data_IF_938281537877
#
_entry.id   IF_938281537877
#
_cell.length_a   1.000
_cell.length_b   1.000
_cell.length_c   1.000
_cell.angle_alpha   90.00
_cell.angle_beta   90.00
_cell.angle_gamma   90.00
#
_symmetry.space_group_name_H-M   'P 1'
#
loop_
_entity.id
_entity.type
_entity.pdbx_description
1 polymer ?
#
# COMPACT_ATOMS: atom_id res chain seq x y z
N UNK A 1 2.85 16.02 18.32
CA UNK A 1 2.06 15.08 19.57
C UNK A 1 1.77 16.33 20.99
N UNK A 2 0.46 16.69 21.28
CA UNK A 2 0.12 17.31 22.90
C UNK A 2 0.93 16.39 23.55
N UNK A 3 1.13 16.67 24.48
CA UNK A 3 1.47 16.26 25.95
C UNK A 3 0.06 15.49 26.91
N UNK A 4 0.59 14.27 27.20
CA UNK A 4 -0.56 13.47 27.98
C UNK A 4 0.07 13.58 29.02
N UNK A 5 -1.18 13.80 29.80
CA UNK A 5 -0.53 13.95 31.47
C UNK A 5 -1.83 12.83 32.03
N UNK A 6 -0.89 11.63 32.73
CA UNK A 6 -1.44 10.38 33.27
C UNK A 6 -2.00 11.02 34.65
N UNK A 7 -3.09 11.19 35.58
CA UNK A 7 -2.98 11.73 36.76
C UNK A 7 -4.26 10.59 37.53
N UNK A 8 -3.84 10.80 39.06
CA UNK A 8 -5.52 10.34 39.49
C UNK A 8 -6.34 11.28 39.11
N UNK A 9 -7.84 10.17 39.22
CA UNK A 9 -9.04 11.02 38.31
C UNK A 9 -9.32 12.30 39.93
N UNK A 10 -9.15 11.78 41.09
CA UNK A 10 -9.27 12.94 42.41
C UNK A 10 -8.67 13.97 42.04
N UNK A 11 -7.30 14.14 41.72
CA UNK A 11 -6.40 15.20 41.47
C UNK A 11 -6.62 15.78 39.94
N UNK A 12 -7.27 15.25 39.01
CA UNK A 12 -7.63 15.75 38.02
C UNK A 12 -8.73 16.31 38.17
N UNK A 13 -9.89 16.10 38.95
CA UNK A 13 -11.07 16.60 39.22
C UNK A 13 -10.71 18.06 39.89
N UNK A 14 -9.83 18.17 41.13
CA UNK A 14 -9.25 19.07 41.83
C UNK A 14 -8.84 20.21 40.83
N UNK A 15 -7.94 20.22 40.16
CA UNK A 15 -7.28 20.88 38.87
C UNK A 15 -8.20 21.51 37.95
N UNK A 16 -9.23 20.90 37.65
CA UNK A 16 -10.35 21.15 36.42
C UNK A 16 -11.48 21.88 37.09
N UNK A 17 -11.85 21.53 38.40
CA UNK A 17 -13.06 21.76 38.96
C UNK A 17 -12.86 22.46 40.27
N UNK A 18 -11.95 22.56 41.16
CA UNK A 18 -11.25 23.28 41.82
C UNK A 18 -11.55 22.60 43.21
N UNK A 19 -12.42 21.16 43.01
CA UNK A 19 -13.12 20.13 44.41
C UNK A 19 -12.98 18.63 43.76
N UNK A 20 -12.40 18.01 44.22
CA UNK A 20 -12.71 16.48 44.24
C UNK A 20 -14.27 15.98 44.36
N UNK A 21 -14.94 16.70 44.94
CA UNK A 21 -16.35 16.41 45.12
C UNK A 21 -17.21 16.23 43.93
N UNK A 22 -16.57 16.83 42.93
CA UNK A 22 -17.54 16.59 41.67
C UNK A 22 -17.50 15.33 41.05
N UNK A 23 -18.34 14.43 41.05
CA UNK A 23 -18.47 13.30 40.23
C UNK A 23 -18.42 13.53 38.79
N UNK A 24 -18.34 14.17 38.04
CA UNK A 24 -18.23 14.57 36.56
C UNK A 24 -17.21 13.48 35.79
N UNK A 25 -17.36 12.60 34.74
CA UNK A 25 -16.69 11.76 34.00
C UNK A 25 -16.60 12.46 32.58
N UNK A 26 -15.89 12.56 31.53
CA UNK A 26 -15.66 12.90 30.50
C UNK A 26 -16.15 11.68 29.74
N UNK A 27 -15.31 10.66 29.97
CA UNK A 27 -16.03 9.39 29.09
C UNK A 27 -15.29 8.13 30.03
N UNK A 28 -15.85 7.23 29.85
CA UNK A 28 -16.06 6.05 30.64
C UNK A 28 -15.58 4.50 29.46
N UNK A 29 -14.35 4.28 29.59
CA UNK A 29 -14.01 3.15 28.43
C UNK A 29 -14.30 1.65 29.69
N UNK A 30 -14.99 1.18 28.91
CA UNK A 30 -15.82 -0.19 29.48
C UNK A 30 -14.80 -1.53 28.61
N UNK A 31 -13.90 -2.72 29.27
CA UNK A 31 -13.29 -3.33 28.08
C UNK A 31 -14.22 -4.43 27.57
N UNK A 32 -15.76 -4.37 27.91
CA UNK A 32 -16.48 -5.87 27.91
C UNK A 32 -17.58 -4.83 26.54
N UNK A 33 -18.48 -5.60 25.87
CA UNK A 33 -19.44 -5.25 24.96
C UNK A 33 -20.90 -5.29 25.90
N UNK A 34 -20.69 -5.14 27.21
CA UNK A 34 -21.35 -4.84 27.86
C UNK A 34 -22.61 -3.80 27.44
N UNK A 35 -23.40 -4.09 26.88
CA UNK A 35 -24.65 -2.36 27.12
C UNK A 35 -24.89 -1.75 28.38
N UNK A 36 -24.59 -0.53 28.51
CA UNK A 36 -24.79 0.19 29.92
C UNK A 36 -25.89 1.40 29.12
N UNK A 37 -27.22 0.49 29.98
CA UNK A 37 -28.34 1.53 29.75
C UNK A 37 -28.89 2.65 30.42
N UNK A 38 -27.62 3.60 30.55
CA UNK A 38 -28.07 4.44 31.26
C UNK A 38 -28.26 5.80 30.16
N UNK A 39 -29.43 6.27 30.72
CA UNK A 39 -30.04 7.41 29.88
C UNK A 39 -29.31 8.51 30.06
N UNK A 40 -28.77 9.07 28.92
CA UNK A 40 -28.12 9.98 28.46
C UNK A 40 -26.34 10.27 27.92
N UNK A 41 -26.35 8.76 28.13
CA UNK A 41 -24.44 8.32 27.42
C UNK A 41 -25.01 7.93 26.22
N UNK A 42 -24.34 8.17 25.16
CA UNK A 42 -23.78 7.65 24.07
C UNK A 42 -22.58 6.86 23.58
N UNK A 43 -23.11 5.40 23.71
CA UNK A 43 -22.40 4.23 23.85
C UNK A 43 -21.51 4.01 22.18
N UNK A 44 -20.66 4.61 22.21
CA UNK A 44 -19.47 4.25 20.68
C UNK A 44 -18.11 3.17 20.68
N UNK A 45 -18.45 2.38 19.31
CA UNK A 45 -17.24 1.16 19.49
C UNK A 45 -16.24 2.14 19.33
N UNK A 46 -14.97 1.52 19.48
CA UNK A 46 -13.83 2.15 19.42
C UNK A 46 -13.18 3.01 18.17
N UNK A 47 -14.10 1.46 16.76
CA UNK A 47 -14.06 2.43 15.87
C UNK A 47 -14.76 3.78 15.45
N UNK A 48 -15.86 3.57 15.78
CA UNK A 48 -16.93 4.68 15.66
C UNK A 48 -15.98 5.82 16.61
N UNK A 49 -15.33 5.69 17.56
CA UNK A 49 -14.86 6.51 18.52
C UNK A 49 -13.65 7.39 17.25
N UNK A 50 -12.99 6.80 17.08
CA UNK A 50 -11.72 6.94 15.91
C UNK A 50 -12.16 7.92 15.51
N UNK A 51 -13.19 7.43 14.21
CA UNK A 51 -13.49 7.80 13.08
C UNK A 51 -14.57 9.30 13.49
N UNK A 52 -15.17 9.53 14.74
CA UNK A 52 -15.22 11.18 14.75
C UNK A 52 -14.01 11.60 15.63
N UNK A 53 -13.33 11.20 15.98
CA UNK A 53 -12.11 12.19 16.74
C UNK A 53 -12.64 13.53 15.39
N UNK A 54 -12.06 14.53 15.50
CA UNK A 54 -11.62 15.90 14.85
C UNK A 54 -10.72 15.89 13.63
N UNK A 55 -10.56 16.06 12.99
CA UNK A 55 -9.41 15.98 11.75
C UNK A 55 -9.45 14.01 11.65
N UNK A 56 -9.71 13.16 11.91
CA UNK A 56 -9.34 12.08 11.86
C UNK A 56 -9.80 12.03 10.12
N UNK A 57 -10.82 12.05 9.81
CA UNK A 57 -12.02 11.59 8.67
C UNK A 57 -10.75 12.58 7.19
N UNK A 58 -10.81 13.97 7.27
CA UNK A 58 -10.06 14.69 6.56
C UNK A 58 -8.44 13.98 5.89
N UNK A 59 -7.43 13.39 7.17
CA UNK A 59 -6.25 12.96 7.26
C UNK A 59 -6.14 11.72 6.57
N UNK A 60 -6.77 10.87 6.66
CA UNK A 60 -7.21 9.20 6.12
C UNK A 60 -7.38 9.61 4.62
N UNK A 61 -8.75 10.35 4.50
CA UNK A 61 -8.94 10.93 2.98
C UNK A 61 -7.89 10.99 1.79
N UNK A 62 -7.00 12.19 2.71
CA UNK A 62 -5.41 12.52 2.42
C UNK A 62 -4.45 11.55 2.13
N UNK A 63 -3.93 10.72 3.29
CA UNK A 63 -3.11 9.53 2.81
C UNK A 63 -3.55 8.84 1.83
N UNK A 64 -4.75 8.23 2.21
CA UNK A 64 -5.74 7.39 0.58
C UNK A 64 -5.41 7.50 -0.38
N UNK A 65 -5.47 8.77 -0.63
CA UNK A 65 -5.15 9.66 -2.19
C UNK A 65 -4.19 9.55 -2.56
N UNK A 66 -2.94 10.04 -1.44
CA UNK A 66 -2.01 9.95 -1.41
C UNK A 66 -0.95 8.83 -2.12
N UNK A 67 -1.75 7.15 -1.44
CA UNK A 67 -1.44 6.06 -1.60
C UNK A 67 -1.98 5.58 -2.96
N UNK A 68 -2.84 6.09 -3.00
CA UNK A 68 -3.48 6.01 -4.98
C UNK A 68 -3.04 6.79 -5.65
N UNK A 69 -2.46 7.60 -5.69
CA UNK A 69 -1.91 7.91 -6.85
C UNK A 69 -0.51 7.79 -6.15
N UNK A 70 0.16 7.45 -5.52
CA UNK A 70 1.76 6.64 -5.60
C UNK A 70 1.55 5.28 -6.44
N UNK A 71 0.73 4.30 -6.30
CA UNK A 71 0.08 3.10 -6.76
C UNK A 71 -0.12 3.68 -8.51
N UNK A 72 -0.63 4.39 -9.16
CA UNK A 72 -0.76 5.22 -10.13
C UNK A 72 0.40 5.40 -10.77
N UNK A 73 1.08 6.29 -10.21
CA UNK A 73 2.31 6.23 -10.55
C UNK A 73 3.05 5.29 -10.78
N UNK A 74 3.39 4.44 -10.34
CA UNK A 74 4.49 3.06 -10.28
C UNK A 74 3.46 2.44 -11.52
N UNK A 75 1.97 1.86 -11.34
CA UNK A 75 2.11 1.51 -12.68
C UNK A 75 2.09 1.70 -13.96
N UNK A 76 2.14 3.24 -14.29
CA UNK A 76 2.74 3.99 -15.30
C UNK A 76 4.27 3.80 -15.73
N UNK A 77 5.26 3.47 -14.48
CA UNK A 77 6.28 3.89 -14.82
C UNK A 77 6.63 2.49 -15.19
N UNK A 78 6.06 1.08 -14.34
CA UNK A 78 6.26 -0.45 -14.90
C UNK A 78 5.62 -0.35 -16.26
N UNK A 79 4.35 0.04 -16.83
CA UNK A 79 4.31 0.14 -18.07
C UNK A 79 5.29 0.69 -19.01
N UNK A 80 5.27 1.90 -19.08
CA UNK A 80 6.23 2.42 -19.90
C UNK A 80 7.67 1.77 -19.86
N UNK A 81 8.59 1.30 -18.72
CA UNK A 81 9.80 0.66 -18.61
C UNK A 81 9.53 -0.95 -19.41
N UNK A 82 8.20 -1.59 -19.10
CA UNK A 82 8.05 -2.52 -19.49
C UNK A 82 7.77 -2.49 -21.61
N UNK A 83 7.37 -1.61 -21.89
CA UNK A 83 7.35 -1.32 -23.13
C UNK A 83 8.72 -0.81 -23.99
N UNK A 84 9.37 0.08 -23.17
CA UNK A 84 10.80 0.38 -23.60
C UNK A 84 11.34 -0.65 -24.12
N UNK A 85 11.69 -1.84 -22.45
CA UNK A 85 12.33 -3.38 -23.11
C UNK A 85 11.81 -3.95 -24.09
N UNK A 86 10.55 -3.78 -23.96
CA UNK A 86 9.87 -4.85 -25.60
C UNK A 86 10.38 -4.09 -26.67
N UNK A 87 10.44 -3.09 -26.91
CA UNK A 87 10.68 -2.27 -27.93
C UNK A 87 11.89 -2.29 -28.48
N UNK A 88 13.26 -2.42 -27.29
CA UNK A 88 14.46 -2.52 -28.08
C UNK A 88 14.98 -4.14 -28.29
N UNK A 89 13.78 -5.01 -27.65
CA UNK A 89 13.87 -6.76 -28.17
C UNK A 89 13.27 -6.78 -29.21
N UNK A 90 12.46 -5.66 -29.67
CA UNK A 90 11.42 -6.30 -31.08
C UNK A 90 12.25 -6.94 -32.27
N UNK A 91 13.82 -6.76 -32.87
CA UNK A 91 14.19 -7.57 -33.57
C UNK A 91 14.20 -8.63 -33.24
N UNK A 92 15.09 -9.24 -31.90
CA UNK A 92 14.80 -10.57 -31.25
C UNK A 92 14.08 -11.43 -31.32
N UNK A 93 13.32 -10.54 -31.49
CA UNK A 93 11.66 -11.78 -31.02
C UNK A 93 11.68 -11.81 -32.34
N UNK A 94 11.38 -10.59 -33.54
CA UNK A 94 11.19 -10.75 -34.71
C UNK A 94 12.27 -12.45 -35.71
N UNK A 95 12.92 -12.41 -35.18
CA UNK A 95 14.24 -13.06 -35.50
C UNK A 95 14.12 -14.66 -34.89
N UNK A 96 13.61 -14.47 -33.50
CA UNK A 96 13.26 -16.12 -32.91
C UNK A 96 11.96 -16.22 -33.88
N UNK A 97 11.10 -15.37 -34.39
CA UNK A 97 10.10 -16.01 -35.05
C UNK A 97 9.80 -16.49 -36.20
N UNK A 98 10.87 -15.85 -36.83
CA UNK A 98 11.74 -16.39 -38.00
C UNK A 98 12.05 -18.07 -37.93
N UNK A 99 12.60 -18.10 -37.02
CA UNK A 99 12.86 -19.87 -36.61
C UNK A 99 11.94 -20.54 -36.43
N UNK A 100 11.01 -20.05 -36.37
CA UNK A 100 9.85 -21.21 -35.96
C UNK A 100 9.53 -21.10 -34.36
N UNK A 101 10.09 -20.36 -33.52
CA UNK A 101 10.08 -20.25 -32.29
C UNK A 101 8.26 -19.75 -31.88
N UNK A 102 7.54 -20.59 -31.08
CA UNK A 102 5.97 -20.44 -31.01
C UNK A 102 6.21 -18.70 -30.12
N UNK A 103 5.02 -17.85 -30.63
CA UNK A 103 4.68 -16.83 -30.31
C UNK A 103 4.21 -16.67 -28.94
N UNK A 104 3.79 -18.03 -28.03
CA UNK A 104 3.50 -18.29 -26.76
C UNK A 104 4.68 -18.66 -25.80
N UNK A 105 5.87 -19.31 -26.61
CA UNK A 105 7.16 -18.99 -25.78
C UNK A 105 7.49 -17.58 -25.52
N UNK A 106 7.64 -17.01 -26.35
CA UNK A 106 8.12 -15.82 -26.60
C UNK A 106 7.56 -14.65 -25.40
N UNK A 107 6.15 -14.70 -25.25
CA UNK A 107 5.37 -14.31 -24.24
C UNK A 107 5.27 -15.07 -22.91
N UNK A 108 5.63 -15.85 -22.61
CA UNK A 108 6.04 -16.67 -21.49
C UNK A 108 7.40 -16.40 -21.02
N UNK A 109 8.42 -15.81 -21.76
CA UNK A 109 9.53 -15.56 -21.36
C UNK A 109 9.67 -14.26 -20.76
N UNK A 110 8.64 -13.24 -20.94
CA UNK A 110 8.57 -11.79 -21.13
C UNK A 110 7.33 -11.97 -20.05
N UNK A 111 6.52 -12.92 -19.36
CA UNK A 111 6.18 -13.40 -18.04
C UNK A 111 7.39 -13.31 -17.29
N UNK A 112 7.77 -14.14 -17.32
CA UNK A 112 8.94 -14.69 -16.34
C UNK A 112 9.67 -13.51 -16.15
N UNK A 113 10.40 -12.49 -17.17
CA UNK A 113 10.96 -12.17 -16.85
C UNK A 113 10.40 -10.54 -15.83
N UNK A 114 9.17 -10.27 -15.84
CA UNK A 114 8.02 -8.90 -14.98
C UNK A 114 8.56 -9.72 -14.23
N UNK A 115 8.08 -11.14 -13.91
CA UNK A 115 7.68 -11.54 -12.74
C UNK A 115 9.28 -12.25 -11.67
N UNK A 116 10.02 -11.82 -12.33
CA UNK A 116 11.70 -11.70 -11.79
C UNK A 116 11.83 -11.10 -11.00
N UNK A 117 12.03 -9.89 -12.07
CA UNK A 117 12.44 -9.04 -11.62
C UNK A 117 11.17 -7.75 -10.75
N UNK A 118 9.85 -7.77 -10.66
CA UNK A 118 8.97 -7.97 -9.62
C UNK A 118 9.53 -8.39 -8.31
N UNK A 119 9.69 -9.37 -8.38
CA UNK A 119 10.22 -10.39 -7.19
C UNK A 119 10.91 -9.76 -6.19
N UNK A 120 12.49 -9.59 -7.59
CA UNK A 120 13.37 -8.95 -6.87
C UNK A 120 13.66 -7.13 -6.39
N UNK A 121 12.55 -6.86 -6.92
CA UNK A 121 12.33 -5.34 -6.44
C UNK A 121 11.43 -5.34 -4.99
N UNK A 122 10.65 -5.95 -4.84
CA UNK A 122 9.81 -6.33 -4.06
C UNK A 122 10.56 -6.79 -2.71
N UNK A 123 11.70 -7.53 -3.06
CA UNK A 123 12.46 -8.12 -2.11
C UNK A 123 13.41 -7.08 -1.55
N UNK A 124 13.58 -6.10 -2.49
CA UNK A 124 14.66 -5.50 -2.16
C UNK A 124 13.78 -4.12 -1.06
N UNK A 125 12.46 -3.72 -1.56
CA UNK A 125 11.91 -2.96 -0.74
C UNK A 125 11.39 -3.34 0.64
N UNK A 126 10.74 -4.99 0.77
CA UNK A 126 10.42 -5.53 2.18
C UNK A 126 11.82 -5.51 3.00
N UNK A 127 13.59 -5.19 2.24
CA UNK A 127 14.54 -5.13 2.85
C UNK A 127 15.09 -4.12 3.39
N UNK A 128 14.75 -2.80 2.79
CA UNK A 128 14.56 -1.77 3.40
C UNK A 128 13.57 -1.11 4.14
N UNK A 129 12.23 -1.94 3.81
CA UNK A 129 11.54 -1.19 4.95
C UNK A 129 11.90 -2.02 6.54
N UNK A 130 12.41 -3.28 6.41
CA UNK A 130 12.79 -4.45 7.40
C UNK A 130 13.83 -3.22 8.10
N UNK A 131 14.84 -2.62 7.41
CA UNK A 131 16.29 -2.02 7.77
C UNK A 131 15.74 -0.48 8.53
N UNK A 132 14.37 0.22 7.55
CA UNK A 132 14.28 1.82 7.93
C UNK A 132 13.53 0.87 9.69
N UNK A 133 12.40 0.14 9.61
CA UNK A 133 12.19 -0.44 11.42
C UNK A 133 13.33 -0.38 12.52
N UNK A 134 14.60 -0.63 11.84
CA UNK A 134 15.84 -0.91 13.10
C UNK A 134 16.03 0.56 13.32
N UNK A 135 16.26 1.12 12.67
CA UNK A 135 16.69 2.64 12.75
C UNK A 135 15.58 3.89 13.50
N UNK A 136 14.19 3.20 12.98
CA UNK A 136 13.27 4.25 13.68
C UNK A 136 13.45 3.79 15.38
N UNK A 137 13.64 5.20 16.14
CA UNK A 137 13.67 5.36 17.52
C UNK A 137 12.20 4.65 17.69
N UNK A 138 12.21 4.17 18.86
CA UNK A 138 11.14 3.37 19.79
C UNK A 138 10.02 5.13 19.91
N UNK A 139 9.91 6.22 19.77
CA UNK A 139 9.47 6.97 20.18
C UNK A 139 8.66 7.42 19.43
N UNK A 140 8.90 6.77 18.08
CA UNK A 140 7.72 6.91 16.72
C UNK A 140 6.74 5.68 16.55
N UNK A 141 5.32 6.01 16.75
CA UNK A 141 4.45 4.84 16.78
C UNK A 141 4.79 4.25 15.18
N UNK A 142 5.50 3.09 14.61
CA UNK A 142 5.89 2.51 13.43
C UNK A 142 4.59 1.25 13.81
N UNK A 143 2.90 1.56 13.16
CA UNK A 143 2.59 0.42 13.01
C UNK A 143 2.67 -0.59 11.80
N UNK A 144 3.34 -1.69 12.06
CA UNK A 144 3.32 -2.92 11.26
C UNK A 144 2.14 -3.83 11.25
N UNK A 145 1.34 -3.81 10.08
CA UNK A 145 0.65 -4.82 9.60
C UNK A 145 0.90 -5.63 8.47
N UNK A 146 0.90 -6.58 8.78
CA UNK A 146 1.47 -7.78 7.87
C UNK A 146 0.46 -7.63 6.70
N UNK A 147 -0.97 -7.65 7.18
CA UNK A 147 -1.62 -7.75 6.06
C UNK A 147 -1.54 -6.65 5.14
N UNK A 148 -1.89 -5.65 5.63
CA UNK A 148 -2.21 -4.64 4.75
C UNK A 148 -0.58 -4.45 3.72
N UNK A 149 1.11 -5.29 4.03
CA UNK A 149 2.30 -5.39 3.35
C UNK A 149 1.96 -6.72 2.14
N UNK A 150 0.83 -7.67 2.55
CA UNK A 150 0.86 -9.11 2.10
C UNK A 150 -0.07 -7.77 0.87
N UNK A 151 -1.65 -7.35 1.14
CA UNK A 151 -1.98 -6.23 0.18
C UNK A 151 -1.22 -5.83 -0.96
N UNK A 152 -0.52 -4.95 -0.35
CA UNK A 152 0.14 -4.03 -1.29
C UNK A 152 0.93 -4.85 -2.06
N UNK A 153 2.00 -5.91 -1.25
CA UNK A 153 2.94 -7.06 -2.49
C UNK A 153 1.71 -7.70 -3.79
N UNK A 154 1.08 -7.93 -3.37
CA UNK A 154 0.23 -8.70 -4.35
C UNK A 154 -0.61 -7.58 -5.55
N UNK A 155 -0.54 -6.74 -5.03
CA UNK A 155 -1.27 -5.24 -5.54
C UNK A 155 0.46 -4.77 -6.72
N UNK A 156 1.15 -4.86 -6.21
CA UNK A 156 2.28 -4.01 -7.11
C UNK A 156 2.46 -5.37 -7.99
N UNK A 157 2.73 -6.77 -7.53
CA UNK A 157 2.51 -7.94 -8.52
C UNK A 157 1.87 -8.02 -10.21
N UNK A 158 0.61 -7.96 -9.39
CA UNK A 158 -0.75 -7.68 -10.22
C UNK A 158 -0.44 -6.17 -11.25
N UNK A 159 -0.24 -5.05 -10.71
CA UNK A 159 0.24 -4.44 -11.55
C UNK A 159 1.10 -4.28 -12.92
N UNK A 160 2.46 -4.77 -12.63
CA UNK A 160 3.67 -5.61 -12.72
C UNK A 160 2.81 -6.18 -14.35
N UNK A 161 2.40 -7.11 -14.15
CA UNK A 161 1.91 -7.85 -14.86
C UNK A 161 0.87 -7.41 -15.89
N UNK A 162 0.24 -6.02 -15.42
CA UNK A 162 -1.01 -5.61 -16.10
C UNK A 162 -0.25 -4.81 -17.11
N UNK A 163 0.98 -3.86 -16.35
CA UNK A 163 1.61 -3.13 -17.00
C UNK A 163 2.86 -4.07 -18.30
N UNK A 164 2.79 -5.22 -18.11
CA UNK A 164 3.80 -6.03 -19.16
C UNK A 164 2.51 -6.03 -20.23
N UNK A 165 1.51 -6.87 -19.88
CA UNK A 165 0.36 -7.06 -20.78
C UNK A 165 -0.01 -6.40 -22.03
N UNK A 166 0.67 -5.08 -22.13
CA UNK A 166 0.68 -3.67 -22.86
C UNK A 166 1.67 -4.06 -23.74
N UNK A 167 2.91 -4.72 -23.26
CA UNK A 167 3.99 -4.83 -24.01
C UNK A 167 3.81 -6.01 -24.95
N UNK A 168 3.33 -7.16 -23.94
CA UNK A 168 2.61 -7.94 -24.80
C UNK A 168 1.95 -8.24 -26.29
N UNK A 169 0.92 -7.27 -25.90
CA UNK A 169 -0.06 -6.80 -27.26
C UNK A 169 1.15 -6.82 -28.57
N UNK A 170 2.32 -5.62 -28.39
CA UNK A 170 3.15 -5.36 -29.31
C UNK A 170 3.69 -6.37 -29.71
N UNK A 171 4.43 -7.40 -29.07
CA UNK A 171 5.23 -8.30 -29.82
C UNK A 171 4.33 -8.91 -30.63
N UNK A 172 2.94 -9.48 -29.90
CA UNK A 172 1.72 -10.36 -31.11
C UNK A 172 2.07 -9.74 -32.54
N UNK A 173 2.04 -8.29 -32.72
CA UNK A 173 1.98 -7.71 -33.93
C UNK A 173 2.90 -7.88 -34.57
N UNK A 174 3.94 -8.26 -34.51
CA UNK A 174 5.53 -8.01 -34.81
C UNK A 174 5.20 -8.71 -36.18
N UNK A 175 5.38 -8.53 -37.24
CA UNK A 175 5.62 -9.25 -38.67
C UNK A 175 7.36 -9.53 -38.50
N UNK A 176 7.39 -10.60 -38.87
CA UNK A 176 8.71 -11.14 -38.86
C UNK A 176 9.40 -10.62 -39.79
N UNK A 177 8.61 -10.24 -41.15
CA UNK A 177 9.51 -9.79 -42.66
C UNK A 177 9.81 -8.22 -41.88
N UNK A 178 9.28 -7.45 -41.35
CA UNK A 178 9.59 -6.03 -41.15
C UNK A 178 11.03 -6.37 -40.18
N UNK A 179 10.40 -6.94 -39.10
CA UNK A 179 11.94 -7.19 -38.25
C UNK A 179 13.18 -8.01 -38.83
N UNK A 180 13.33 -8.10 -40.01
CA UNK A 180 14.68 -8.59 -40.49
C UNK A 180 15.43 -8.00 -41.84
N UNK A 181 14.05 -6.89 -42.06
CA UNK A 181 14.69 -6.04 -43.33
C UNK A 181 14.56 -4.87 -43.25
N UNK A 182 14.83 -4.34 -41.96
CA UNK A 182 15.68 -3.48 -41.38
C UNK A 182 15.03 -1.39 -42.15
N UNK A 183 13.90 -1.27 -41.86
CA UNK A 183 13.55 0.61 -41.90
C UNK A 183 12.89 0.58 -40.55
#
# INVERSE_FOLDING_TARGET
>A
TQPVIFMDLDDFRELKYGSSQVKNISALVVKDSQKIEETGLSQLSMSDFIENIPGYQPQVLTFSFMIGAMVLITFLVLGIFMYIITIQKTQLYGIMRAQGIASGKIIASIFWQIFILSTLGISLAVLALLGTQLVLPASMPFYSDWRAYAGLIVLIVFMSLAGGLLSIHRVLKIDPITAIGGE
#
